data_IF_278629898057
#
_entry.id   IF_278629898057
#
_cell.length_a   1.000
_cell.length_b   1.000
_cell.length_c   1.000
_cell.angle_alpha   90.00
_cell.angle_beta   90.00
_cell.angle_gamma   90.00
#
_symmetry.space_group_name_H-M   'P 1'
#
loop_
_entity.id
_entity.type
_entity.pdbx_description
1 polymer ?
#
# COMPACT_ATOMS: atom_id res chain seq x y z
N UNK A 1 34.40 -28.05 3.41
CA UNK A 1 34.46 -27.66 1.68
C UNK A 1 32.80 -27.99 0.86
N UNK A 2 31.95 -29.32 1.51
CA UNK A 2 31.06 -29.31 0.56
C UNK A 2 29.86 -28.07 0.97
N UNK A 3 29.73 -27.45 1.88
CA UNK A 3 28.84 -26.68 2.44
C UNK A 3 28.80 -25.11 1.77
N UNK A 4 30.20 -24.90 1.58
CA UNK A 4 30.29 -23.59 1.00
C UNK A 4 30.33 -23.29 -0.28
N UNK A 5 30.68 -24.54 -1.27
CA UNK A 5 30.25 -24.84 -2.76
C UNK A 5 28.85 -24.91 -2.71
N UNK A 6 27.77 -25.27 -1.71
CA UNK A 6 26.56 -25.56 -1.60
C UNK A 6 25.80 -24.50 -1.70
N UNK A 7 26.34 -22.95 -0.99
CA UNK A 7 25.73 -21.99 -0.74
C UNK A 7 26.13 -20.96 -1.68
N UNK A 8 27.42 -21.54 -2.18
CA UNK A 8 27.53 -20.64 -3.30
C UNK A 8 26.73 -20.80 -4.94
N UNK A 9 26.27 -22.30 -5.29
CA UNK A 9 25.56 -22.71 -6.47
C UNK A 9 23.96 -21.88 -5.88
N UNK A 10 23.54 -22.41 -4.47
CA UNK A 10 22.40 -21.85 -4.29
C UNK A 10 22.43 -20.37 -4.39
N UNK A 11 23.05 -19.30 -4.23
CA UNK A 11 22.99 -17.76 -4.31
C UNK A 11 23.12 -17.57 -5.48
N UNK A 12 23.76 -18.12 -6.74
CA UNK A 12 23.61 -17.88 -7.80
C UNK A 12 22.48 -18.22 -8.92
N UNK A 13 21.81 -19.42 -8.23
CA UNK A 13 20.30 -19.85 -9.01
C UNK A 13 19.35 -18.82 -8.19
N UNK A 14 19.60 -18.42 -6.99
CA UNK A 14 18.54 -17.25 -6.43
C UNK A 14 18.73 -16.13 -6.94
N UNK A 15 20.08 -15.55 -7.08
CA UNK A 15 20.53 -14.24 -8.31
C UNK A 15 20.18 -14.18 -9.53
N UNK A 16 20.11 -15.38 -10.39
CA UNK A 16 19.69 -15.12 -11.51
C UNK A 16 17.99 -15.34 -11.85
N UNK A 17 17.10 -16.28 -10.80
CA UNK A 17 15.70 -15.88 -10.54
C UNK A 17 15.22 -14.35 -9.91
N UNK A 18 16.42 -13.94 -9.44
CA UNK A 18 16.05 -12.31 -8.94
C UNK A 18 16.36 -11.53 -10.13
N UNK A 19 17.34 -11.29 -11.12
CA UNK A 19 17.80 -10.51 -12.08
C UNK A 19 16.68 -11.15 -13.37
N UNK A 20 16.36 -12.08 -13.46
CA UNK A 20 15.30 -12.45 -14.30
C UNK A 20 13.65 -11.74 -13.73
N UNK A 21 13.19 -11.90 -13.06
CA UNK A 21 12.05 -11.54 -12.51
C UNK A 21 12.43 -9.87 -11.89
N UNK A 22 13.41 -9.13 -11.87
CA UNK A 22 13.55 -7.70 -11.92
C UNK A 22 13.13 -7.27 -13.35
N UNK A 23 13.96 -8.03 -13.87
CA UNK A 23 14.09 -7.50 -15.59
C UNK A 23 12.57 -7.70 -15.79
N UNK A 24 11.82 -8.74 -15.70
CA UNK A 24 10.48 -8.89 -16.25
C UNK A 24 9.62 -7.84 -15.57
N UNK A 25 9.71 -7.21 -14.44
CA UNK A 25 8.75 -6.23 -13.75
C UNK A 25 9.05 -5.14 -14.00
N UNK A 26 10.86 -4.54 -14.70
CA UNK A 26 11.22 -3.40 -15.55
C UNK A 26 10.06 -3.24 -16.67
N UNK A 27 9.88 -4.36 -17.37
CA UNK A 27 9.41 -4.21 -18.61
C UNK A 27 8.11 -4.11 -18.75
N UNK A 28 7.38 -4.24 -17.80
CA UNK A 28 5.86 -4.03 -17.44
C UNK A 28 5.22 -2.40 -17.50
N UNK A 29 4.25 -2.56 -18.13
CA UNK A 29 3.75 -1.32 -18.72
C UNK A 29 2.90 -0.92 -17.69
N UNK A 30 2.38 0.47 -17.49
CA UNK A 30 1.17 0.98 -16.81
C UNK A 30 0.03 0.41 -16.05
N UNK A 31 -0.41 -0.43 -17.33
CA UNK A 31 -1.92 -1.29 -17.52
C UNK A 31 -1.41 -2.55 -16.96
N UNK A 32 -0.08 -3.60 -16.91
CA UNK A 32 -0.10 -4.45 -16.26
C UNK A 32 0.15 -4.54 -15.08
N UNK A 33 0.84 -3.37 -14.46
CA UNK A 33 1.48 -2.75 -12.92
C UNK A 33 0.15 -3.40 -12.49
N UNK A 34 -1.43 -2.43 -13.21
CA UNK A 34 -2.33 -2.33 -12.29
C UNK A 34 -3.51 -3.64 -12.03
N UNK A 35 -3.16 -4.85 -12.80
CA UNK A 35 -4.13 -5.81 -13.21
C UNK A 35 -3.98 -6.51 -11.41
N UNK A 36 -4.94 -6.52 -11.10
CA UNK A 36 -5.10 -7.34 -10.40
C UNK A 36 -5.69 -8.98 -10.17
N UNK A 37 -4.30 -9.77 -9.36
CA UNK A 37 -4.29 -10.60 -8.86
C UNK A 37 -4.25 -11.72 -8.12
N UNK A 38 -5.40 -12.28 -8.48
CA UNK A 38 -6.07 -13.42 -6.97
C UNK A 38 -4.86 -14.72 -6.39
N UNK A 39 -4.93 -14.60 -5.25
CA UNK A 39 -3.82 -15.15 -4.66
C UNK A 39 -5.04 -15.83 -3.91
N UNK A 40 -5.30 -17.41 -3.69
CA UNK A 40 -5.98 -18.37 -2.84
C UNK A 40 -5.18 -18.68 -1.51
N UNK A 41 -5.86 -18.68 -0.45
CA UNK A 41 -5.31 -18.72 1.03
C UNK A 41 -3.92 -17.92 1.89
N UNK A 42 -4.46 -16.74 1.19
CA UNK A 42 -4.00 -15.43 1.35
C UNK A 42 -4.79 -14.07 1.68
N UNK A 43 -3.93 -13.58 2.43
CA UNK A 43 -4.84 -11.92 2.64
C UNK A 43 -3.37 -11.21 2.42
N UNK A 44 -3.81 -9.84 1.77
CA UNK A 44 -3.22 -8.60 1.90
C UNK A 44 -3.46 -7.70 2.89
N UNK A 45 -2.81 -7.04 3.56
CA UNK A 45 -3.00 -6.23 4.59
C UNK A 45 -1.94 -5.08 4.19
N UNK A 46 -2.17 -3.99 3.70
CA UNK A 46 -1.89 -2.69 3.55
C UNK A 46 -1.57 -1.51 4.22
N UNK A 47 -0.89 -0.26 3.67
CA UNK A 47 -0.55 0.53 4.77
C UNK A 47 -2.05 0.74 5.39
N UNK A 48 -2.83 1.53 4.59
CA UNK A 48 -4.18 2.16 4.47
C UNK A 48 -5.26 1.38 4.52
N UNK A 49 -6.52 1.58 5.31
CA UNK A 49 -7.72 0.81 5.09
C UNK A 49 -8.17 2.15 4.22
N UNK A 50 -8.39 1.62 3.35
CA UNK A 50 -9.54 2.17 2.23
C UNK A 50 -11.10 1.98 2.25
N UNK A 51 -11.53 0.61 2.49
CA UNK A 51 -12.76 0.30 3.07
C UNK A 51 -13.10 -0.88 3.06
N UNK A 52 -13.85 -1.65 4.07
CA UNK A 52 -14.57 -2.87 4.67
C UNK A 52 -15.54 -2.66 4.42
N UNK A 53 -16.40 -3.37 3.26
CA UNK A 53 -17.67 -3.49 2.69
C UNK A 53 -17.99 -5.08 2.31
N UNK A 54 -18.99 -4.84 2.38
CA UNK A 54 -19.93 -6.55 2.20
C UNK A 54 -20.03 -6.47 0.27
N UNK A 55 -19.55 -7.76 -0.23
CA UNK A 55 -19.80 -7.90 -1.69
C UNK A 55 -20.17 -9.27 -1.82
N UNK A 56 -20.86 -8.98 -3.08
CA UNK A 56 -21.79 -10.37 -3.57
C UNK A 56 -20.39 -11.48 -3.65
N UNK A 57 -19.37 -11.45 -4.52
CA UNK A 57 -18.48 -12.34 -4.70
C UNK A 57 -16.85 -11.50 -4.53
N UNK A 58 -15.72 -12.46 -5.52
CA UNK A 58 -14.62 -12.09 -5.27
C UNK A 58 -14.55 -10.88 -6.38
N UNK A 59 -15.00 -11.20 -7.82
CA UNK A 59 -15.42 -10.23 -8.90
C UNK A 59 -15.45 -8.43 -8.56
N UNK A 60 -16.74 -8.64 -7.37
CA UNK A 60 -17.40 -7.37 -6.63
C UNK A 60 -16.03 -6.70 -6.18
N UNK A 61 -15.59 -7.27 -5.45
CA UNK A 61 -13.89 -7.37 -4.53
C UNK A 61 -13.30 -6.37 -5.60
N UNK A 62 -12.46 -7.34 -6.70
CA UNK A 62 -11.41 -7.01 -7.53
C UNK A 62 -11.58 -5.62 -8.13
N UNK A 63 -13.48 -5.15 -8.28
CA UNK A 63 -14.23 -4.37 -9.00
C UNK A 63 -14.38 -2.89 -7.51
N UNK A 64 -14.72 -3.41 -6.94
CA UNK A 64 -14.30 -2.34 -5.54
C UNK A 64 -12.93 -1.46 -5.60
N UNK A 65 -12.18 -2.61 -5.94
CA UNK A 65 -10.05 -2.08 -5.70
C UNK A 65 -10.22 -1.32 -6.85
N UNK A 66 -10.22 -1.55 -8.39
CA UNK A 66 -10.33 -1.09 -9.33
C UNK A 66 -10.48 0.73 -9.19
N UNK A 67 -12.07 0.55 -8.59
CA UNK A 67 -13.05 1.84 -8.76
C UNK A 67 -11.73 2.81 -7.75
N UNK A 68 -11.04 2.23 -6.69
CA UNK A 68 -10.34 3.26 -6.02
C UNK A 68 -9.10 3.75 -6.36
N UNK A 69 -8.77 4.65 -7.11
CA UNK A 69 -7.43 4.83 -7.78
C UNK A 69 -6.58 4.71 -6.36
N UNK A 70 -6.21 4.27 -5.37
CA UNK A 70 -5.30 4.31 -4.22
C UNK A 70 -5.30 2.45 -3.92
N UNK A 71 -5.77 1.81 -4.59
CA UNK A 71 -5.87 0.41 -4.04
C UNK A 71 -4.84 -0.29 -4.62
N UNK A 72 -4.36 -0.47 -3.63
CA UNK A 72 -2.77 -1.76 -4.08
C UNK A 72 -3.05 -3.00 -3.72
N UNK A 73 -3.94 -3.38 -3.46
CA UNK A 73 -4.94 -5.09 -3.01
C UNK A 73 -5.64 -4.85 -2.23
N UNK A 74 -6.84 -5.84 -1.81
CA UNK A 74 -7.62 -6.58 -1.34
C UNK A 74 -6.99 -7.45 -0.81
N UNK A 75 -8.41 -8.01 0.60
CA UNK A 75 -8.79 -9.51 0.94
C UNK A 75 -10.27 -9.41 0.75
N UNK A 76 -10.43 -10.47 0.25
CA UNK A 76 -12.05 -11.34 -0.22
C UNK A 76 -11.78 -12.40 1.23
N UNK A 77 -12.81 -12.40 2.12
CA UNK A 77 -13.54 -13.09 2.65
C UNK A 77 -14.89 -13.85 2.49
N UNK A 78 -14.47 -15.10 1.49
CA UNK A 78 -15.65 -15.97 1.07
C UNK A 78 -17.20 -15.99 2.00
N UNK A 79 -16.43 -16.59 3.31
CA UNK A 79 -17.32 -16.92 4.22
C UNK A 79 -18.36 -15.80 4.67
N UNK A 80 -18.19 -14.60 4.48
CA UNK A 80 -18.86 -13.21 5.10
C UNK A 80 -19.03 -12.64 4.08
N UNK A 81 -18.52 -12.74 2.97
CA UNK A 81 -18.68 -12.20 1.60
C UNK A 81 -18.13 -10.57 2.08
N UNK A 82 -16.99 -10.72 2.59
CA UNK A 82 -16.31 -9.03 3.14
C UNK A 82 -15.20 -9.01 2.06
N UNK A 83 -14.88 -7.65 1.73
CA UNK A 83 -13.79 -7.21 0.92
C UNK A 83 -13.16 -6.01 1.87
N UNK A 84 -11.90 -6.10 2.39
CA UNK A 84 -11.09 -5.32 2.84
C UNK A 84 -9.97 -4.54 1.48
N UNK A 85 -10.33 -3.44 1.36
CA UNK A 85 -9.59 -2.82 0.78
C UNK A 85 -8.45 -2.02 1.12
N UNK A 86 -7.23 -2.41 0.77
CA UNK A 86 -6.14 -1.53 1.70
C UNK A 86 -4.97 -0.96 0.33
N UNK A 87 -4.44 0.46 0.75
CA UNK A 87 -3.71 1.18 0.04
C UNK A 87 -2.07 0.96 0.68
N UNK A 88 -1.30 1.41 0.02
CA UNK A 88 0.10 0.92 -0.26
C UNK A 88 0.92 -0.08 -0.10
N UNK A 89 2.20 -0.22 0.16
CA UNK A 89 3.00 -1.57 0.06
C UNK A 89 2.08 -2.43 1.49
N UNK A 90 2.45 -3.45 0.98
CA UNK A 90 1.82 -4.10 2.42
C UNK A 90 2.15 -5.71 1.88
N UNK A 91 1.92 -7.06 3.56
CA UNK A 91 2.07 -7.62 3.47
C UNK A 91 0.93 -8.65 2.50
N UNK A 92 1.93 -9.81 2.17
CA UNK A 92 0.92 -10.79 1.71
C UNK A 92 1.20 -12.33 2.66
N UNK A 93 -0.08 -12.34 3.74
CA UNK A 93 0.31 -13.60 4.45
C UNK A 93 -0.06 -14.83 4.21
N UNK A 94 -0.26 -15.94 4.63
CA UNK A 94 -0.86 -16.81 4.63
C UNK A 94 -1.88 -17.16 5.83
N UNK A 95 -3.64 -17.39 4.70
CA UNK A 95 -4.96 -17.06 5.62
C UNK A 95 -5.61 -18.06 5.00
N UNK A 96 -5.80 -19.21 5.60
CA UNK A 96 -6.62 -19.97 4.82
C UNK A 96 -8.20 -19.80 4.72
N UNK A 97 -8.78 -20.14 2.91
CA UNK A 97 -9.98 -20.00 3.14
C UNK A 97 -10.00 -18.46 2.76
N UNK A 98 -9.26 -17.46 3.01
CA UNK A 98 -9.16 -16.04 2.12
C UNK A 98 -8.56 -15.59 0.97
N UNK A 99 -8.60 -14.85 0.18
CA UNK A 99 -8.33 -14.41 -1.21
C UNK A 99 -7.47 -13.23 -1.42
N UNK A 100 -6.24 -13.16 -1.19
CA UNK A 100 -5.63 -11.92 -1.43
C UNK A 100 -5.61 -11.03 -3.28
N UNK A 101 -6.30 -10.05 -3.21
CA UNK A 101 -6.72 -9.45 -4.60
C UNK A 101 -5.30 -8.19 -4.66
N UNK A 102 -4.03 -8.91 -5.23
CA UNK A 102 -3.16 -7.57 -5.00
C UNK A 102 -2.92 -7.37 -6.61
N UNK A 103 -2.27 -5.79 -6.93
CA UNK A 103 -1.63 -5.69 -7.98
C UNK A 103 -1.08 -6.69 -8.43
N UNK A 104 -0.46 -6.60 -9.59
CA UNK A 104 0.90 -7.07 -10.13
C UNK A 104 2.08 -6.48 -9.55
N UNK A 105 2.06 -4.94 -9.41
CA UNK A 105 2.93 -4.05 -8.90
C UNK A 105 3.19 -5.03 -7.90
N UNK A 106 2.44 -5.13 -6.86
CA UNK A 106 2.51 -5.20 -5.24
C UNK A 106 2.96 -6.70 -5.35
N UNK A 107 2.31 -7.62 -6.15
CA UNK A 107 3.12 -9.25 -6.10
C UNK A 107 4.30 -8.90 -6.79
N UNK A 108 4.41 -8.42 -7.57
CA UNK A 108 6.25 -8.16 -8.17
C UNK A 108 7.20 -7.59 -7.36
N UNK A 109 6.99 -6.98 -6.74
CA UNK A 109 8.17 -6.55 -5.54
C UNK A 109 7.98 -7.15 -4.23
N UNK A 110 6.90 -7.58 -4.05
CA UNK A 110 7.15 -8.92 -2.36
C UNK A 110 7.79 -9.95 -3.14
N UNK A 111 7.72 -10.36 -4.69
CA UNK A 111 8.87 -11.50 -4.75
C UNK A 111 10.19 -11.15 -5.05
N UNK A 112 10.29 -10.19 -5.18
CA UNK A 112 11.66 -9.19 -5.44
C UNK A 112 12.40 -9.04 -3.93
N UNK A 113 11.66 -8.51 -3.22
CA UNK A 113 12.13 -8.42 -1.76
C UNK A 113 12.55 -9.92 -1.41
N UNK A 114 11.21 -10.45 -1.06
CA UNK A 114 11.83 -12.14 -0.70
C UNK A 114 13.02 -12.61 -0.72
N UNK A 115 13.51 -12.54 -2.52
CA UNK A 115 14.63 -12.66 -2.97
C UNK A 115 15.65 -12.14 -2.38
N UNK A 116 15.74 -11.00 -2.11
CA UNK A 116 16.54 -10.31 -1.82
C UNK A 116 16.88 -10.87 0.17
N UNK A 117 15.64 -11.16 0.98
CA UNK A 117 16.23 -11.47 1.77
C UNK A 117 17.16 -13.05 2.14
N UNK A 118 16.22 -13.44 1.14
CA UNK A 118 17.03 -15.08 0.79
C UNK A 118 18.28 -15.23 0.46
N UNK A 119 19.10 -14.05 -0.34
CA UNK A 119 20.44 -13.42 -0.65
C UNK A 119 21.15 -13.25 0.21
N UNK A 120 20.90 -12.20 1.05
CA UNK A 120 21.16 -11.94 2.40
C UNK A 120 21.63 -13.16 3.37
N UNK A 121 20.34 -14.18 3.54
CA UNK A 121 20.60 -14.84 4.24
C UNK A 121 21.44 -16.06 3.97
N UNK A 122 21.44 -16.60 2.89
CA UNK A 122 22.80 -16.98 2.14
C UNK A 122 24.09 -16.35 2.33
N UNK A 123 24.39 -15.22 1.80
CA UNK A 123 25.53 -14.29 2.24
C UNK A 123 25.78 -14.53 4.01
N UNK A 124 24.83 -14.39 4.65
CA UNK A 124 25.24 -14.06 5.91
C UNK A 124 25.98 -15.66 6.31
N UNK A 125 25.25 -17.03 5.57
CA UNK A 125 25.62 -18.38 6.33
C UNK A 125 27.39 -18.19 5.61
N UNK A 126 27.49 -18.06 4.43
CA UNK A 126 28.78 -18.16 4.04
C UNK A 126 30.07 -17.17 4.33
N UNK A 127 29.13 -16.15 5.16
CA UNK A 127 30.59 -15.63 5.91
C UNK A 127 30.54 -15.87 7.42
N UNK A 128 29.89 -16.73 7.97
CA UNK A 128 29.56 -17.89 9.45
C UNK A 128 30.51 -18.45 8.80
N UNK A 129 30.49 -19.33 8.02
CA UNK A 129 31.37 -20.72 7.55
C UNK A 129 33.10 -20.11 7.57
N UNK A 130 33.27 -19.10 6.64
CA UNK A 130 34.47 -18.61 6.45
C UNK A 130 35.18 -17.73 7.26
N UNK A 131 34.65 -17.40 8.51
CA UNK A 131 34.92 -17.15 9.84
C UNK A 131 35.52 -17.97 10.64
N UNK A 132 34.40 -19.33 10.40
CA UNK A 132 34.76 -20.52 10.78
C UNK A 132 36.31 -21.34 10.92
N UNK A 133 36.28 -21.17 9.48
CA UNK A 133 37.20 -22.31 8.85
C UNK A 133 38.49 -21.33 8.73
N UNK A 134 39.20 -20.26 9.38
CA UNK A 134 39.85 -19.90 8.94
C UNK A 134 41.67 -20.18 9.03
N UNK A 135 41.62 -21.71 9.14
CA UNK A 135 42.93 -22.26 9.67
C UNK A 135 43.45 -23.34 8.47
N UNK A 136 42.83 -23.57 7.45
CA UNK A 136 43.14 -24.50 6.42
C UNK A 136 42.77 -24.59 4.84
N UNK A 137 41.85 -24.00 4.53
CA UNK A 137 41.59 -23.68 3.38
C UNK A 137 42.38 -22.34 2.05
N UNK A 138 42.53 -22.41 1.11
CA UNK A 138 43.21 -21.80 0.48
C UNK A 138 42.84 -20.38 0.29
N UNK A 139 43.30 -19.45 1.02
CA UNK A 139 42.61 -18.28 1.49
C UNK A 139 42.46 -17.33 0.41
N UNK A 140 43.57 -17.32 -0.94
CA UNK A 140 42.76 -16.62 -1.97
C UNK A 140 41.96 -17.18 -2.59
N UNK A 141 41.21 -18.25 -3.12
CA UNK A 141 40.02 -18.71 -3.78
C UNK A 141 38.93 -18.13 -2.57
N UNK A 142 39.06 -18.39 -1.31
CA UNK A 142 38.15 -18.12 -0.89
C UNK A 142 37.93 -16.44 -0.59
N UNK A 143 38.90 -15.67 -0.31
CA UNK A 143 38.80 -14.44 -0.34
C UNK A 143 38.22 -13.28 -1.67
N UNK A 144 38.59 -14.16 -3.18
CA UNK A 144 38.40 -13.56 -4.10
C UNK A 144 36.55 -13.94 -4.24
N UNK A 145 35.98 -15.14 -4.07
CA UNK A 145 34.85 -15.12 -4.03
C UNK A 145 33.98 -14.84 -3.20
N UNK A 146 34.49 -14.35 -1.70
CA UNK A 146 33.77 -13.81 -0.71
C UNK A 146 33.77 -12.19 -1.17
N UNK A 147 34.75 -11.50 -2.07
CA UNK A 147 35.37 -10.22 -2.40
C UNK A 147 33.88 -10.11 -3.27
N UNK A 148 34.17 -10.79 -4.42
CA UNK A 148 32.90 -11.20 -5.46
C UNK A 148 31.40 -10.56 -4.67
N UNK A 149 31.35 -12.18 -3.90
CA UNK A 149 29.78 -11.92 -3.33
C UNK A 149 29.37 -10.38 -2.60
N UNK A 150 30.60 -9.27 -1.75
CA UNK A 150 30.04 -8.26 -1.24
C UNK A 150 29.83 -6.91 -1.84
N UNK A 151 30.73 -7.32 -3.27
CA UNK A 151 30.39 -6.76 -4.71
C UNK A 151 29.08 -6.86 -5.12
N UNK A 152 28.42 -8.35 -5.16
CA UNK A 152 27.19 -8.27 -5.28
C UNK A 152 26.25 -8.15 -3.93
N UNK A 153 26.40 -7.82 -3.11
CA UNK A 153 25.53 -7.82 -2.52
C UNK A 153 25.36 -6.53 -1.96
N UNK A 154 26.52 -5.25 -2.25
CA UNK A 154 26.33 -3.71 -2.39
C UNK A 154 25.80 -3.84 -3.60
N UNK A 155 25.26 -4.03 -4.65
CA UNK A 155 24.62 -4.09 -5.77
C UNK A 155 23.19 -3.99 -5.66
N UNK A 156 22.71 -5.66 -4.48
CA UNK A 156 21.50 -5.59 -4.43
C UNK A 156 21.31 -4.75 -2.96
N UNK A 157 22.25 -3.80 -2.37
CA UNK A 157 21.70 -3.20 -1.30
C UNK A 157 20.99 -1.92 -2.20
N UNK A 158 21.82 -1.47 -2.98
CA UNK A 158 21.33 -0.10 -3.97
C UNK A 158 20.07 -0.35 -4.39
N UNK A 159 20.21 -1.45 -5.38
CA UNK A 159 18.94 -1.95 -6.10
C UNK A 159 17.67 -1.77 -4.85
N UNK A 160 18.05 -2.02 -4.20
CA UNK A 160 16.76 -2.50 -2.56
C UNK A 160 16.12 -0.91 -2.33
N UNK A 161 17.43 -0.12 -2.55
CA UNK A 161 17.31 1.52 -2.08
C UNK A 161 16.10 1.93 -3.22
N UNK A 162 16.15 1.51 -4.46
CA UNK A 162 15.76 2.15 -5.57
C UNK A 162 14.56 1.43 -5.28
N UNK A 163 13.75 0.00 -5.30
CA UNK A 163 12.84 -0.83 -5.37
C UNK A 163 12.08 0.06 -3.43
N UNK A 164 12.55 0.78 -2.35
CA UNK A 164 12.14 1.33 -1.30
C UNK A 164 11.46 2.90 -1.87
N UNK A 165 12.17 3.15 -3.16
CA UNK A 165 12.12 4.47 -3.37
C UNK A 165 10.72 4.88 -4.24
N UNK A 166 10.48 3.35 -4.84
CA UNK A 166 9.67 2.87 -5.96
C UNK A 166 8.32 3.19 -5.24
N UNK A 167 8.48 1.85 -3.99
CA UNK A 167 7.43 2.07 -2.69
C UNK A 167 6.98 3.38 -2.25
N UNK A 168 8.09 4.33 -2.01
CA UNK A 168 7.54 5.55 -1.38
C UNK A 168 6.88 6.16 -2.40
N UNK A 169 7.55 6.53 -3.57
CA UNK A 169 6.50 7.31 -4.78
C UNK A 169 5.16 6.73 -4.66
N UNK A 170 5.20 5.49 -4.89
CA UNK A 170 4.08 5.19 -4.71
C UNK A 170 3.08 5.52 -3.51
N UNK A 171 3.73 5.33 -2.02
CA UNK A 171 2.51 5.71 -1.15
C UNK A 171 2.41 7.02 -0.97
N UNK A 172 3.34 7.80 -1.48
CA UNK A 172 2.97 9.54 -1.74
C UNK A 172 1.74 9.23 -2.91
N UNK A 173 1.69 9.30 -4.65
CA UNK A 173 1.00 9.30 -5.00
C UNK A 173 -0.50 8.83 -4.53
N UNK A 174 -0.28 7.68 -3.67
CA UNK A 174 -2.04 8.11 -2.63
C UNK A 174 -2.23 8.09 -1.77
N UNK A 175 -1.12 9.38 -1.23
CA UNK A 175 -1.82 9.96 0.11
C UNK A 175 -2.27 11.36 -0.63
N UNK A 176 -1.48 12.01 -1.99
CA UNK A 176 -1.92 13.39 -1.78
C UNK A 176 -3.39 13.41 -2.90
N UNK A 177 -4.34 12.06 -3.20
CA UNK A 177 -5.73 12.06 -3.34
C UNK A 177 -6.63 12.39 -1.71
N UNK A 178 -6.16 11.67 -1.21
CA UNK A 178 -6.80 12.19 0.57
C UNK A 178 -6.66 13.18 1.13
N UNK A 179 -5.57 13.96 0.36
CA UNK A 179 -5.28 15.57 1.62
C UNK A 179 -6.08 16.51 0.04
N UNK A 180 -6.43 16.30 -1.02
CA UNK A 180 -7.40 16.65 -1.23
C UNK A 180 -9.03 16.99 -1.65
N UNK A 181 -9.43 15.69 -0.96
CA UNK A 181 -10.80 15.32 -0.38
C UNK A 181 -10.94 15.65 1.28
N UNK A 182 -9.77 16.17 1.91
CA UNK A 182 -10.27 16.69 3.65
C UNK A 182 -9.95 18.20 2.94
N UNK A 183 -10.00 18.64 1.91
CA UNK A 183 -9.73 20.36 1.65
C UNK A 183 -11.14 20.18 1.53
N UNK A 184 -11.78 19.35 0.53
CA UNK A 184 -13.28 19.64 -0.05
C UNK A 184 -13.86 20.01 1.50
N UNK A 185 -14.07 18.95 2.27
CA UNK A 185 -14.75 18.83 3.28
C UNK A 185 -14.54 20.17 4.57
N UNK A 186 -13.50 20.30 4.61
CA UNK A 186 -13.15 21.72 5.47
C UNK A 186 -13.92 22.99 4.88
N UNK A 187 -13.63 23.05 3.60
CA UNK A 187 -14.43 23.98 3.39
C UNK A 187 -15.96 24.20 3.12
N UNK A 188 -16.41 23.36 2.85
CA UNK A 188 -17.81 23.20 3.12
C UNK A 188 -18.54 23.40 4.61
N UNK A 189 -18.04 22.62 5.08
CA UNK A 189 -18.63 23.50 7.28
C UNK A 189 -17.95 24.68 7.19
N UNK A 190 -17.20 24.85 7.00
CA UNK A 190 -16.74 26.65 6.68
C UNK A 190 -18.03 27.52 6.09
N UNK A 191 -18.44 27.07 5.07
CA UNK A 191 -19.81 27.73 4.42
C UNK A 191 -20.77 27.94 4.65
N UNK A 192 -20.40 26.53 5.30
CA UNK A 192 -22.44 26.37 6.05
C UNK A 192 -22.50 27.52 8.02
N UNK A 193 -21.54 27.44 8.42
CA UNK A 193 -21.57 28.58 9.24
C UNK A 193 -21.31 29.95 9.04
N UNK A 194 -21.02 30.29 7.49
CA UNK A 194 -21.29 31.92 7.20
C UNK A 194 -22.74 32.16 6.91
N UNK A 195 -23.19 30.97 6.27
CA UNK A 195 -24.53 30.64 5.47
C UNK A 195 -25.67 31.09 6.95
N UNK A 196 -25.06 30.29 8.32
CA UNK A 196 -25.88 30.52 8.76
C UNK A 196 -25.98 31.40 9.88
N UNK A 197 -25.14 32.18 9.64
CA UNK A 197 -24.53 33.79 10.33
C UNK A 197 -24.98 34.34 9.41
N UNK A 198 -25.77 34.53 8.10
CA UNK A 198 -25.96 35.37 7.35
C UNK A 198 -27.47 35.22 7.52
N UNK A 199 -27.92 33.82 7.44
CA UNK A 199 -29.78 34.17 7.76
C UNK A 199 -29.93 34.91 8.57
N UNK A 200 -29.36 34.42 9.92
CA UNK A 200 -29.45 34.86 11.23
C UNK A 200 -29.28 36.74 11.32
N UNK A 201 -28.59 37.22 10.43
CA UNK A 201 -28.56 38.59 10.28
C UNK A 201 -29.53 38.96 9.43
N UNK A 202 -30.25 38.39 8.62
CA UNK A 202 -31.45 38.71 7.94
C UNK A 202 -32.32 38.80 9.14
N UNK A 203 -32.46 37.28 9.59
CA UNK A 203 -33.70 37.22 10.58
C UNK A 203 -33.66 38.50 12.07
N UNK A 204 -32.75 38.81 12.65
CA UNK A 204 -32.60 39.80 13.12
C UNK A 204 -32.60 40.81 12.75
N UNK A 205 -32.75 41.88 11.27
CA UNK A 205 -33.08 42.73 10.78
C UNK A 205 -34.40 42.73 10.28
N UNK A 206 -34.97 41.89 10.22
CA UNK A 206 -36.13 41.86 9.88
C UNK A 206 -37.34 42.10 11.51
N UNK A 207 -36.25 41.19 12.10
CA UNK A 207 -37.40 41.58 13.67
C UNK A 207 -37.03 43.01 14.21
N UNK A 208 -36.22 44.05 13.89
CA UNK A 208 -36.08 45.17 14.43
C UNK A 208 -37.15 46.23 13.46
N UNK A 209 -37.21 46.01 12.19
CA UNK A 209 -38.05 46.46 11.36
C UNK A 209 -39.24 46.25 11.75
N UNK A 210 -39.53 45.51 12.18
CA UNK A 210 -41.12 44.99 12.29
C UNK A 210 -41.40 44.39 14.03
N UNK A 211 -41.38 45.36 14.59
CA UNK A 211 -41.32 44.76 16.43
C UNK A 211 -42.85 44.67 16.50
N UNK A 212 -44.27 44.65 16.07
CA UNK A 212 -45.19 44.15 16.52
C UNK A 212 -45.48 43.31 15.91
N UNK A 213 -45.32 42.95 14.81
CA UNK A 213 -45.90 41.74 14.25
C UNK A 213 -45.33 40.45 15.18
N UNK A 214 -46.60 39.78 15.47
CA UNK A 214 -46.59 38.37 15.94
C UNK A 214 -45.33 37.30 15.10
N UNK A 215 -44.59 36.90 15.69
CA UNK A 215 -43.45 36.21 15.37
C UNK A 215 -44.40 35.46 13.53
N UNK A 216 -43.97 35.56 12.66
CA UNK A 216 -44.46 35.26 11.53
C UNK A 216 -43.91 33.73 11.55
N UNK A 217 -44.94 32.85 10.86
CA UNK A 217 -44.49 31.30 10.64
C UNK A 217 -42.94 31.07 9.61
N UNK A 218 -42.76 32.37 9.28
CA UNK A 218 -41.22 32.81 8.53
C UNK A 218 -40.42 32.53 9.60
N UNK A 219 -40.48 32.92 10.26
CA UNK A 219 -39.32 32.66 11.86
C UNK A 219 -39.46 31.78 12.54
N UNK A 220 -40.81 30.64 12.44
CA UNK A 220 -40.29 29.61 13.07
C UNK A 220 -40.35 28.81 11.09
N UNK A 221 -39.98 28.67 10.35
CA UNK A 221 -39.65 27.75 9.16
C UNK A 221 -37.79 28.20 9.18
N UNK A 222 -37.46 29.35 9.33
CA UNK A 222 -36.22 29.97 9.17
C UNK A 222 -35.21 29.32 10.87
N UNK A 223 -35.89 28.87 11.72
CA UNK A 223 -35.35 28.20 12.85
C UNK A 223 -35.12 26.91 12.94
N UNK A 224 -36.83 26.37 11.89
CA UNK A 224 -36.29 24.78 11.76
C UNK A 224 -35.30 24.29 10.78
N UNK A 225 -35.19 24.95 9.81
CA UNK A 225 -33.73 25.28 8.74
C UNK A 225 -32.84 25.18 9.31
N UNK A 226 -32.45 25.97 10.62
CA UNK A 226 -31.35 26.17 10.98
C UNK A 226 -31.15 24.45 11.96
N UNK A 227 -31.96 24.25 12.80
CA UNK A 227 -31.95 22.78 13.38
C UNK A 227 -31.87 21.74 12.39
N UNK A 228 -32.56 21.52 10.90
CA UNK A 228 -32.27 20.62 10.56
C UNK A 228 -30.78 20.34 9.76
N UNK A 229 -29.83 21.27 9.97
CA UNK A 229 -28.74 21.85 9.02
C UNK A 229 -27.43 21.59 9.84
N UNK A 230 -27.91 21.55 11.60
CA UNK A 230 -27.00 21.34 12.29
C UNK A 230 -26.30 20.39 12.80
#
# INVERSE_FOLDING_TARGET
>A
MINLVSFENEYNLLLNKYKNEYNNFMSLNSSDLKKIIPLNDKSFWGKTAISDSSVNNQNDCIDLCKKNKNCSGATFVPQTNQCMVRSGFGSINNDPNNVALVSNYVLKLSILLSYNEQLRSIIDKINEIVKNNSLDIDKEIIKKNVEKLKKDSLILASENDKLQNIIYQQNILNSDVLNNSQIVYSNYSVFFIYFSLFLFIIALSLFFIFPNSAPSLILLFIISIILFFS
#
